data_IF_573696406717
#
_entry.id   IF_573696406717
#
_cell.length_a   1.000
_cell.length_b   1.000
_cell.length_c   1.000
_cell.angle_alpha   90.00
_cell.angle_beta   90.00
_cell.angle_gamma   90.00
#
_symmetry.space_group_name_H-M   'P 1'
#
loop_
_entity.id
_entity.type
_entity.pdbx_description
1 polymer ?
#
# COMPACT_ATOMS: atom_id res chain seq x y z
N UNK A 1 38.36 4.90 25.50
CA UNK A 1 36.59 4.52 26.16
C UNK A 1 35.74 4.29 25.56
N UNK A 2 34.64 4.97 24.60
CA UNK A 2 33.97 4.86 23.51
C UNK A 2 34.08 3.92 22.56
N UNK A 3 35.56 3.81 22.03
CA UNK A 3 35.73 2.57 21.30
C UNK A 3 35.61 1.26 21.42
N UNK A 4 36.41 1.00 23.12
CA UNK A 4 36.36 0.16 23.83
C UNK A 4 35.57 -0.97 24.06
N UNK A 5 34.49 -0.09 24.48
CA UNK A 5 32.52 -0.23 24.34
C UNK A 5 32.44 -0.53 23.31
N UNK A 6 32.45 -0.33 22.02
CA UNK A 6 32.02 -0.47 20.69
C UNK A 6 32.59 -1.81 20.16
N UNK A 7 33.68 -2.43 21.02
CA UNK A 7 34.16 -3.88 20.63
C UNK A 7 33.69 -4.63 21.18
N UNK A 8 33.17 -4.62 22.53
CA UNK A 8 32.44 -5.32 23.47
C UNK A 8 30.87 -5.28 23.36
N UNK A 9 30.58 -4.02 22.63
CA UNK A 9 29.20 -4.33 21.82
C UNK A 9 29.01 -5.21 20.73
N UNK A 10 30.10 -5.45 19.98
CA UNK A 10 30.38 -6.48 18.60
C UNK A 10 30.45 -7.38 19.29
N UNK A 11 31.20 -8.09 20.05
CA UNK A 11 31.97 -9.03 21.04
C UNK A 11 30.50 -9.77 21.78
N UNK A 12 30.12 -9.04 22.63
CA UNK A 12 28.79 -9.84 22.95
C UNK A 12 27.35 -10.09 22.12
N UNK A 13 27.49 -9.62 20.50
CA UNK A 13 26.68 -10.01 19.29
C UNK A 13 27.15 -10.98 19.02
N UNK A 14 28.05 -11.90 18.66
CA UNK A 14 28.33 -13.28 18.48
C UNK A 14 27.82 -14.29 19.85
N UNK A 15 27.39 -14.21 20.71
CA UNK A 15 27.24 -15.48 21.48
C UNK A 15 26.29 -16.02 22.29
N UNK A 16 25.18 -15.18 22.01
CA UNK A 16 23.67 -15.03 22.24
C UNK A 16 22.79 -16.00 21.35
N UNK A 17 22.36 -17.02 21.44
CA UNK A 17 21.09 -17.80 20.92
C UNK A 17 20.19 -16.68 20.09
N UNK A 18 19.80 -15.63 20.02
CA UNK A 18 18.59 -14.98 19.84
C UNK A 18 19.02 -14.49 18.28
N UNK A 19 20.10 -15.20 17.54
CA UNK A 19 19.83 -15.52 16.05
C UNK A 19 18.29 -15.93 15.74
N UNK A 20 17.86 -16.53 16.48
CA UNK A 20 16.43 -17.11 15.71
C UNK A 20 15.30 -16.63 16.08
N UNK A 21 15.26 -15.57 16.71
CA UNK A 21 14.28 -14.84 17.23
C UNK A 21 14.17 -13.59 16.39
N UNK A 22 15.96 -13.19 15.91
CA UNK A 22 16.38 -12.12 15.42
C UNK A 22 15.82 -12.18 13.71
N UNK A 23 15.57 -13.48 13.26
CA UNK A 23 15.30 -13.42 11.56
C UNK A 23 13.75 -12.89 11.34
N UNK A 24 13.11 -12.57 12.61
CA UNK A 24 11.75 -12.39 12.01
C UNK A 24 11.70 -10.82 11.88
N UNK A 25 12.60 -10.13 11.91
CA UNK A 25 12.51 -8.43 11.97
C UNK A 25 13.28 -8.06 11.04
N UNK A 26 13.77 -8.54 9.57
CA UNK A 26 14.71 -8.34 8.96
C UNK A 26 13.58 -8.78 7.62
N UNK A 27 12.82 -8.92 7.80
CA UNK A 27 11.59 -8.81 6.39
C UNK A 27 10.23 -8.37 7.30
N UNK A 28 10.21 -7.26 6.12
CA UNK A 28 8.64 -6.75 6.42
C UNK A 28 7.64 -7.16 6.33
N UNK A 29 6.72 -7.45 7.83
CA UNK A 29 5.57 -7.93 7.94
C UNK A 29 4.25 -7.15 7.72
N UNK A 30 3.01 -7.43 7.97
CA UNK A 30 2.14 -6.94 8.19
C UNK A 30 2.04 -5.85 8.92
N UNK A 31 2.30 -6.06 9.81
CA UNK A 31 2.43 -5.48 10.80
C UNK A 31 3.34 -4.45 11.04
N UNK A 32 4.38 -4.29 9.96
CA UNK A 32 5.41 -3.15 10.18
C UNK A 32 4.86 -2.37 9.37
N UNK A 33 3.77 -2.32 8.96
CA UNK A 33 2.94 -1.23 7.95
C UNK A 33 2.09 -0.69 8.51
N UNK A 34 1.65 0.60 8.24
CA UNK A 34 0.56 1.02 9.26
C UNK A 34 -0.90 1.33 8.32
N UNK A 35 -1.75 0.94 9.48
CA UNK A 35 -2.84 0.98 9.21
C UNK A 35 -3.39 0.20 7.45
N UNK A 36 -4.15 0.93 6.65
CA UNK A 36 -4.65 0.33 5.84
C UNK A 36 -3.30 -0.30 4.70
N UNK A 37 -2.13 -0.19 4.90
CA UNK A 37 -0.50 -0.68 4.49
C UNK A 37 -0.40 -1.85 4.64
N UNK A 38 -0.48 -2.74 6.04
CA UNK A 38 -0.80 -3.94 6.54
C UNK A 38 -1.32 -4.68 5.98
N UNK A 39 -3.14 -4.30 5.16
CA UNK A 39 -3.92 -5.11 4.53
C UNK A 39 -3.43 -5.43 3.23
N UNK A 40 -3.16 -4.26 2.53
CA UNK A 40 -1.93 -3.87 0.74
C UNK A 40 -0.98 -5.10 1.42
N UNK A 41 -0.55 -5.05 2.01
CA UNK A 41 0.90 -6.22 2.10
C UNK A 41 0.76 -7.03 2.43
N UNK A 42 -0.60 -7.94 3.14
CA UNK A 42 -0.85 -8.85 3.17
C UNK A 42 -1.75 -9.52 1.70
N UNK A 43 -2.24 -8.33 0.95
CA UNK A 43 -2.82 -9.32 0.21
C UNK A 43 -1.90 -8.78 -1.38
N UNK A 44 -0.96 -8.30 -1.38
CA UNK A 44 -0.09 -8.04 -2.62
C UNK A 44 1.11 -7.59 -2.38
N UNK A 45 1.55 -7.84 -1.11
CA UNK A 45 3.13 -7.79 -0.64
C UNK A 45 3.58 -6.38 -1.18
N UNK A 46 5.18 -6.57 -1.01
CA UNK A 46 5.98 -5.38 -0.12
C UNK A 46 5.59 -4.25 -1.75
N UNK A 47 5.99 -4.78 -2.95
CA UNK A 47 6.52 -4.05 -3.87
C UNK A 47 5.12 -3.25 -4.09
N UNK A 48 4.02 -3.68 -4.43
CA UNK A 48 2.44 -2.92 -4.58
C UNK A 48 2.17 -1.95 -3.51
N UNK A 49 2.21 -2.43 -2.71
CA UNK A 49 2.08 -1.71 -1.02
C UNK A 49 2.92 -0.23 -1.41
N UNK A 50 4.19 -0.54 -1.43
CA UNK A 50 4.78 0.28 -1.63
C UNK A 50 4.72 1.70 -2.44
N UNK A 51 4.71 0.78 -3.75
CA UNK A 51 4.22 1.83 -5.21
C UNK A 51 2.34 2.49 -4.51
N UNK A 52 1.41 1.77 -3.88
CA UNK A 52 0.20 2.15 -3.77
C UNK A 52 0.54 3.61 -2.55
N UNK A 53 1.61 3.55 -1.76
CA UNK A 53 1.71 4.19 -0.80
C UNK A 53 2.38 5.58 -1.78
N UNK A 54 3.27 5.05 -2.66
CA UNK A 54 3.51 6.80 -3.52
C UNK A 54 2.57 7.29 -4.08
N UNK A 55 1.65 6.61 -4.52
CA UNK A 55 0.38 7.68 -5.54
C UNK A 55 -0.42 7.87 -4.60
N UNK A 56 -0.62 7.47 -3.35
CA UNK A 56 -1.98 8.34 -2.47
C UNK A 56 -1.37 8.57 -0.92
N UNK A 57 -0.02 7.80 -0.73
CA UNK A 57 0.26 8.87 0.76
C UNK A 57 -0.22 10.30 0.97
N UNK A 58 -1.14 10.59 2.10
CA UNK A 58 -1.74 11.36 2.63
C UNK A 58 -2.87 12.00 1.89
N UNK A 59 -3.45 10.97 1.12
CA UNK A 59 -4.64 11.56 0.44
C UNK A 59 -5.74 10.98 1.17
N UNK A 60 -7.21 11.36 0.81
CA UNK A 60 -8.36 10.79 1.13
C UNK A 60 -9.12 10.28 -0.36
N UNK A 61 -9.01 9.14 -0.42
CA UNK A 61 -9.68 8.47 -2.29
C UNK A 61 -10.73 7.97 -1.92
N UNK A 62 -11.95 8.59 -2.80
CA UNK A 62 -13.20 7.83 -2.74
C UNK A 62 -13.39 6.47 -3.66
N UNK A 63 -13.71 5.96 -3.44
CA UNK A 63 -13.53 4.21 -4.18
C UNK A 63 -15.51 4.00 -4.56
N UNK A 64 -15.50 4.40 -5.53
CA UNK A 64 -17.04 4.67 -6.32
C UNK A 64 -17.44 2.55 -6.67
N UNK A 65 -18.93 2.66 -5.81
CA UNK A 65 -19.09 1.09 -6.12
C UNK A 65 -19.53 0.00 -7.42
N UNK A 66 -19.51 1.34 -8.38
CA UNK A 66 -19.61 1.19 -9.92
C UNK A 66 -17.84 0.74 -10.16
N UNK A 67 -17.70 -0.29 -11.09
CA UNK A 67 -16.08 -0.50 -11.47
C UNK A 67 -16.45 0.20 -12.97
N UNK A 68 -17.27 -0.17 -13.41
CA UNK A 68 -17.38 0.81 -15.18
C UNK A 68 -18.14 2.16 -15.17
N UNK A 69 -17.20 2.79 -16.24
CA UNK A 69 -18.04 3.96 -16.42
C UNK A 69 -19.32 3.44 -17.07
N UNK A 70 -20.33 4.63 -17.36
CA UNK A 70 -21.51 5.02 -17.68
C UNK A 70 -21.46 4.53 -19.31
N UNK A 71 -20.67 4.88 -19.92
CA UNK A 71 -20.28 5.27 -20.92
C UNK A 71 -19.15 3.80 -21.66
N UNK A 72 -18.78 3.45 -21.10
CA UNK A 72 -18.46 1.69 -21.25
C UNK A 72 -19.76 0.65 -21.19
N UNK A 73 -20.33 1.08 -20.12
CA UNK A 73 -21.62 0.17 -20.11
C UNK A 73 -22.57 0.23 -21.31
N UNK A 74 -22.86 1.78 -21.56
CA UNK A 74 -24.29 1.64 -22.65
C UNK A 74 -23.43 1.25 -24.12
N UNK A 75 -22.10 1.51 -24.26
CA UNK A 75 -21.39 0.66 -25.68
C UNK A 75 -21.43 -0.57 -25.75
N UNK A 76 -20.94 -1.13 -24.08
CA UNK A 76 -20.84 -2.69 -24.28
C UNK A 76 -22.12 -3.73 -24.66
N UNK A 77 -23.30 -2.95 -23.86
CA UNK A 77 -24.48 -3.25 -23.82
C UNK A 77 -24.92 -3.50 -25.59
N UNK A 78 -25.02 -1.93 -26.38
CA UNK A 78 -25.31 -1.95 -27.81
C UNK A 78 -24.87 -3.21 -28.27
N UNK A 79 -23.30 -2.94 -28.38
CA UNK A 79 -22.45 -4.02 -28.79
C UNK A 79 -22.32 -5.75 -28.92
N UNK A 80 -23.30 -6.02 -27.69
CA UNK A 80 -23.47 -7.52 -27.50
C UNK A 80 -25.31 -8.10 -27.15
N UNK A 81 -26.10 -6.53 -27.47
CA UNK A 81 -27.55 -7.04 -27.67
C UNK A 81 -28.19 -8.18 -28.69
N UNK A 82 -27.42 -8.40 -29.85
CA UNK A 82 -28.02 -10.32 -30.21
C UNK A 82 -27.02 -10.70 -29.72
N UNK A 83 -25.94 -11.14 -29.35
CA UNK A 83 -25.23 -11.99 -28.71
C UNK A 83 -24.88 -12.73 -27.86
N UNK A 84 -25.57 -12.04 -26.54
CA UNK A 84 -25.91 -12.49 -25.15
C UNK A 84 -27.47 -12.02 -24.62
N UNK A 85 -27.61 -12.70 -23.76
CA UNK A 85 -28.81 -12.57 -23.26
C UNK A 85 -28.55 -11.29 -21.76
N UNK A 86 -29.76 -10.62 -21.34
CA UNK A 86 -29.69 -9.67 -20.58
C UNK A 86 -29.31 -10.16 -19.21
N UNK A 87 -29.30 -11.32 -18.77
CA UNK A 87 -28.84 -11.73 -17.31
C UNK A 87 -26.81 -12.28 -17.75
N UNK A 88 -26.61 -12.37 -19.03
CA UNK A 88 -25.04 -12.58 -19.07
C UNK A 88 -24.48 -11.09 -18.98
N UNK A 89 -24.82 -10.17 -19.63
CA UNK A 89 -24.68 -8.75 -19.57
C UNK A 89 -24.37 -8.08 -17.88
N UNK A 90 -25.66 -8.33 -17.31
CA UNK A 90 -25.85 -8.03 -15.97
C UNK A 90 -24.92 -8.65 -15.33
N UNK A 91 -24.27 -9.80 -15.11
CA UNK A 91 -23.53 -10.43 -14.55
C UNK A 91 -22.07 -10.15 -14.86
N UNK A 92 -21.47 -10.01 -15.87
CA UNK A 92 -20.25 -9.30 -16.50
C UNK A 92 -20.30 -8.13 -16.10
N UNK A 93 -20.85 -6.67 -16.46
CA UNK A 93 -21.22 -5.68 -15.95
C UNK A 93 -21.82 -5.42 -14.41
N UNK A 94 -21.55 -6.52 -13.83
CA UNK A 94 -21.89 -6.30 -12.19
C UNK A 94 -23.16 -5.01 -11.98
N UNK A 95 -24.31 -5.41 -12.56
CA UNK A 95 -25.05 -4.93 -12.07
C UNK A 95 -26.73 -5.46 -12.84
N UNK A 96 -27.66 -5.18 -12.24
CA UNK A 96 -28.47 -5.47 -12.31
C UNK A 96 -29.69 -5.69 -13.94
N UNK A 97 -30.84 -6.67 -14.31
CA UNK A 97 -30.90 -6.71 -15.11
C UNK A 97 -31.78 -5.64 -15.87
N UNK A 98 -32.51 -5.00 -14.80
CA UNK A 98 -33.37 -4.17 -15.01
C UNK A 98 -32.52 -2.72 -15.13
N UNK A 99 -31.47 -2.54 -14.69
CA UNK A 99 -30.63 -1.67 -15.24
C UNK A 99 -30.26 -1.70 -16.79
N UNK A 100 -29.92 -3.25 -17.26
CA UNK A 100 -29.61 -3.48 -19.10
C UNK A 100 -30.63 -3.37 -19.84
N UNK A 101 -32.26 -3.35 -19.08
CA UNK A 101 -33.51 -3.42 -20.08
C UNK A 101 -33.25 -1.67 -20.08
N UNK A 102 -33.31 -0.78 -19.03
CA UNK A 102 -33.59 0.20 -18.84
C UNK A 102 -32.65 1.03 -19.95
N UNK A 103 -31.72 0.74 -19.82
CA UNK A 103 -30.72 0.91 -21.31
C UNK A 103 -30.86 0.70 -22.60
N UNK A 104 -31.26 -0.62 -22.41
CA UNK A 104 -31.52 -1.00 -24.17
C UNK A 104 -32.86 -0.34 -24.87
N UNK A 105 -33.73 0.37 -23.67
CA UNK A 105 -34.95 1.36 -24.03
C UNK A 105 -34.52 2.44 -24.34
N UNK A 106 -33.29 3.04 -24.04
CA UNK A 106 -32.79 4.65 -24.28
C UNK A 106 -31.88 4.40 -25.29
N UNK A 107 -32.80 5.17 -26.20
CA UNK A 107 -32.04 5.34 -27.80
C UNK A 107 -31.43 6.09 -27.67
N UNK A 108 -30.28 6.39 -26.93
CA UNK A 108 -28.49 7.23 -27.04
C UNK A 108 -28.43 6.65 -28.21
N UNK A 109 -28.23 7.31 -29.56
CA UNK A 109 -27.37 7.58 -30.98
C UNK A 109 -25.75 7.35 -30.22
N UNK A 110 -25.58 6.39 -30.57
CA UNK A 110 -23.68 6.10 -30.24
C UNK A 110 -23.11 6.46 -30.68
N UNK A 111 -22.90 8.16 -31.06
CA UNK A 111 -21.65 8.59 -31.26
C UNK A 111 -20.50 7.36 -30.83
N UNK A 112 -20.00 6.84 -32.32
CA UNK A 112 -18.65 6.26 -32.34
C UNK A 112 -17.50 6.41 -31.44
N UNK A 113 -17.20 6.83 -30.31
CA UNK A 113 -15.85 7.35 -29.63
C UNK A 113 -15.08 6.05 -29.97
N UNK A 114 -13.98 6.45 -30.26
CA UNK A 114 -13.22 5.30 -30.79
C UNK A 114 -12.44 5.10 -28.99
N UNK A 115 -12.47 5.90 -28.13
CA UNK A 115 -11.73 5.69 -26.69
C UNK A 115 -12.68 5.87 -25.57
N UNK A 116 -13.23 4.80 -25.46
CA UNK A 116 -14.15 4.49 -23.79
C UNK A 116 -13.43 4.09 -23.13
N UNK A 117 -13.44 5.11 -21.99
CA UNK A 117 -12.32 4.63 -20.61
C UNK A 117 -13.33 3.29 -20.29
N UNK A 118 -12.96 2.05 -20.28
CA UNK A 118 -13.59 0.95 -19.51
C UNK A 118 -14.21 1.26 -17.76
N UNK A 119 -12.85 1.60 -16.77
CA UNK A 119 -12.57 1.89 -15.64
C UNK A 119 -12.96 3.15 -15.31
N UNK A 120 -13.99 3.32 -13.86
CA UNK A 120 -14.02 5.00 -13.75
C UNK A 120 -12.73 5.03 -13.67
N UNK A 121 -12.49 6.76 -12.76
CA UNK A 121 -10.92 7.20 -12.93
C UNK A 121 -9.89 6.52 -11.88
N UNK A 122 -10.66 6.27 -10.31
CA UNK A 122 -9.55 5.28 -9.96
C UNK A 122 -9.35 4.18 -9.91
N UNK A 123 -10.24 3.59 -10.30
CA UNK A 123 -10.04 1.81 -10.89
C UNK A 123 -9.16 2.20 -11.95
N UNK A 124 -9.57 2.77 -13.25
CA UNK A 124 -8.37 3.09 -14.19
C UNK A 124 -7.49 3.37 -14.10
N UNK A 125 -6.58 4.29 -13.07
CA UNK A 125 -5.31 4.72 -12.90
C UNK A 125 -4.81 3.41 -12.07
N UNK A 126 -5.26 2.54 -11.42
CA UNK A 126 -5.20 1.18 -10.23
C UNK A 126 -4.78 0.15 -11.98
N UNK A 127 -5.50 0.30 -12.99
CA UNK A 127 -5.80 -0.38 -13.77
C UNK A 127 -4.18 -0.39 -14.80
N UNK A 128 -4.00 0.91 -14.81
CA UNK A 128 -3.05 1.14 -15.82
C UNK A 128 -1.89 1.14 -15.22
N UNK A 129 -1.67 1.10 -13.86
CA UNK A 129 -0.25 0.95 -12.40
C UNK A 129 -0.31 -0.52 -12.52
N UNK A 130 -1.07 -1.18 -12.07
CA UNK A 130 -0.98 -2.35 -11.54
C UNK A 130 -1.36 -3.88 -12.67
N UNK A 131 -2.26 -3.44 -13.34
CA UNK A 131 -3.19 -4.34 -14.70
C UNK A 131 -4.44 -4.97 -13.39
N UNK A 132 -5.49 -5.93 -14.33
CA UNK A 132 -6.72 -6.01 -14.09
C UNK A 132 -6.33 -6.72 -12.99
N UNK A 133 -5.58 -7.67 -12.29
CA UNK A 133 -5.53 -8.43 -11.20
C UNK A 133 -5.60 -8.17 -10.37
N UNK A 134 -4.99 -7.06 -9.74
CA UNK A 134 -4.31 -6.20 -8.74
C UNK A 134 -5.50 -5.16 -8.40
N UNK A 135 -6.07 -4.52 -9.58
CA UNK A 135 -7.33 -3.24 -9.48
C UNK A 135 -8.70 -4.19 -8.89
N UNK A 136 -8.22 -5.31 -9.36
CA UNK A 136 -10.31 -6.10 -9.56
C UNK A 136 -10.14 -6.29 -8.06
N UNK A 137 -8.71 -7.04 -7.18
CA UNK A 137 -8.57 -7.12 -5.68
C UNK A 137 -9.17 -5.83 -4.54
N UNK A 138 -8.42 -4.64 -5.46
CA UNK A 138 -8.27 -3.48 -4.69
C UNK A 138 -9.92 -2.84 -4.82
N UNK A 139 -11.14 -3.13 -5.78
CA UNK A 139 -11.73 -2.73 -5.90
C UNK A 139 -12.73 -3.55 -5.20
N UNK A 140 -12.79 -5.64 -4.91
CA UNK A 140 -13.54 -6.04 -3.90
C UNK A 140 -13.20 -5.41 -2.61
N UNK A 141 -11.96 -4.85 -2.16
CA UNK A 141 -11.78 -4.73 -0.72
C UNK A 141 -12.19 -3.08 -0.62
N UNK A 142 -12.30 -2.14 -1.37
CA UNK A 142 -12.52 -1.06 -1.26
C UNK A 142 -14.14 -0.74 -1.60
N UNK A 143 -14.73 -0.87 -2.94
CA UNK A 143 -15.48 -0.59 -3.08
C UNK A 143 -17.11 -0.39 -2.62
N UNK A 144 -17.07 1.53 -2.92
CA UNK A 144 -18.13 2.22 -2.17
C UNK A 144 -17.81 2.52 -0.66
N UNK A 145 -16.26 2.71 -0.10
CA UNK A 145 -15.70 3.38 0.70
C UNK A 145 -15.12 4.18 0.10
N UNK A 146 -14.80 5.15 1.44
CA UNK A 146 -13.55 6.71 1.69
C UNK A 146 -12.61 6.32 2.33
N UNK A 147 -11.26 6.22 1.66
CA UNK A 147 -10.14 5.78 2.99
C UNK A 147 -8.84 7.25 2.31
N UNK A 148 -8.86 7.12 3.90
CA UNK A 148 -7.67 7.80 4.20
C UNK A 148 -6.29 7.06 4.48
N UNK A 149 -5.59 7.35 3.49
CA UNK A 149 -4.31 7.10 2.81
C UNK A 149 -3.25 7.56 3.91
N UNK A 150 -2.61 6.66 4.73
CA UNK A 150 -1.66 7.47 5.84
C UNK A 150 -0.51 8.25 5.45
N UNK A 151 0.12 9.21 5.15
CA UNK A 151 1.37 9.73 4.68
C UNK A 151 2.43 9.10 5.58
N UNK A 152 2.74 8.35 6.40
CA UNK A 152 4.01 7.01 6.68
C UNK A 152 3.49 5.46 6.56
N UNK A 153 4.31 5.29 5.31
CA UNK A 153 4.02 3.73 5.02
C UNK A 153 4.23 2.86 6.45
N UNK A 154 5.42 3.08 7.39
CA UNK A 154 5.68 2.18 8.18
C UNK A 154 5.04 2.87 9.87
N UNK A 155 5.13 1.81 10.76
CA UNK A 155 4.78 2.07 12.14
C UNK A 155 5.98 2.43 12.42
N UNK A 156 5.68 3.12 13.88
CA UNK A 156 7.07 4.01 14.64
C UNK A 156 7.49 3.01 15.19
N UNK A 157 6.72 2.10 15.58
CA UNK A 157 7.53 0.94 16.49
C UNK A 157 8.77 0.17 15.64
N UNK A 158 8.33 -0.40 13.69
CA UNK A 158 9.13 -0.40 12.96
C UNK A 158 10.49 0.35 12.71
N UNK A 159 10.01 1.51 12.47
CA UNK A 159 11.04 2.27 12.38
C UNK A 159 12.17 2.42 13.32
N UNK A 160 11.83 2.31 14.96
CA UNK A 160 12.90 2.43 15.91
C UNK A 160 13.71 1.46 16.02
N UNK A 161 13.05 0.56 15.70
CA UNK A 161 13.53 -1.23 15.45
C UNK A 161 15.01 -1.06 14.48
N UNK A 162 14.22 -0.86 13.34
CA UNK A 162 15.25 -0.51 12.18
C UNK A 162 16.41 -0.01 12.21
N UNK A 163 16.29 1.45 12.76
CA UNK A 163 17.08 2.31 12.80
C UNK A 163 18.15 1.87 13.74
N UNK A 164 17.77 1.00 15.23
CA UNK A 164 18.55 0.94 16.21
C UNK A 164 19.46 -0.43 15.81
N UNK A 165 18.57 -1.17 14.32
CA UNK A 165 19.82 -2.31 14.22
C UNK A 165 20.85 -1.80 12.84
N UNK A 166 20.52 -0.44 12.22
CA UNK A 166 21.07 -0.20 10.95
C UNK A 166 22.15 0.66 10.95
N UNK A 167 21.54 2.12 12.05
CA UNK A 167 22.21 3.19 12.32
C UNK A 167 23.87 3.27 12.69
N UNK A 168 24.60 1.72 12.93
CA UNK A 168 25.81 1.80 12.84
C UNK A 168 26.67 1.22 11.87
N UNK A 169 25.33 1.17 10.90
CA UNK A 169 26.17 0.17 9.24
C UNK A 169 25.36 1.60 8.39
N UNK A 170 24.52 1.77 8.56
CA UNK A 170 23.88 2.86 7.42
C UNK A 170 24.19 4.57 7.75
N UNK A 171 24.34 5.57 7.30
CA UNK A 171 24.14 6.94 7.16
C UNK A 171 22.95 7.17 7.84
N UNK A 172 23.07 8.23 8.43
CA UNK A 172 21.44 9.01 8.12
C UNK A 172 20.70 9.16 6.83
N UNK A 173 20.83 9.54 6.25
CA UNK A 173 21.01 9.62 4.94
C UNK A 173 19.93 8.42 4.19
N UNK A 174 20.90 7.72 4.46
CA UNK A 174 20.83 5.96 3.64
C UNK A 174 19.30 5.60 4.38
N UNK A 175 19.39 6.09 5.62
CA UNK A 175 17.83 5.85 6.65
C UNK A 175 16.77 6.22 6.48
N UNK A 176 17.34 7.59 6.05
CA UNK A 176 15.87 8.49 5.85
C UNK A 176 15.71 8.51 4.15
N UNK A 177 15.70 7.82 3.74
CA UNK A 177 15.66 7.14 2.09
C UNK A 177 14.93 6.07 2.25
N UNK A 178 15.37 5.30 2.94
CA UNK A 178 14.93 3.34 2.61
C UNK A 178 13.53 3.94 4.11
N UNK A 179 13.00 4.41 4.87
CA UNK A 179 12.13 4.63 5.88
C UNK A 179 11.00 5.62 5.06
N UNK A 180 11.75 6.54 3.98
CA UNK A 180 10.94 7.50 3.79
C UNK A 180 10.32 9.05 4.96
N UNK A 181 11.42 9.35 5.75
CA UNK A 181 11.81 9.70 6.09
C UNK A 181 12.75 11.73 6.05
N UNK A 182 13.00 12.61 7.14
CA UNK A 182 14.02 13.27 6.38
C UNK A 182 14.85 12.91 7.10
N UNK A 183 16.33 13.24 6.82
CA UNK A 183 17.90 13.13 8.02
C UNK A 183 17.55 13.66 9.15
N UNK A 184 17.18 15.07 9.28
CA UNK A 184 16.76 15.67 10.75
C UNK A 184 15.75 14.60 11.99
N UNK A 185 14.71 13.93 11.22
CA UNK A 185 13.58 13.40 11.71
C UNK A 185 14.88 12.04 12.17
N UNK A 186 15.68 10.88 11.64
CA UNK A 186 15.97 10.38 11.53
C UNK A 186 17.71 10.14 13.12
N UNK A 187 18.13 11.57 12.68
CA UNK A 187 19.17 12.27 13.48
C UNK A 187 18.43 12.18 14.81
N UNK A 188 17.28 12.54 15.16
CA UNK A 188 16.69 13.14 16.35
C UNK A 188 16.84 11.10 17.16
N UNK A 189 15.90 10.70 16.13
CA UNK A 189 15.42 8.87 16.43
C UNK A 189 17.02 8.25 16.70
N UNK A 190 18.21 8.47 16.52
CA UNK A 190 19.62 7.93 16.66
C UNK A 190 19.60 8.61 18.09
N UNK A 191 19.46 9.76 18.31
CA UNK A 191 20.21 10.56 19.56
C UNK A 191 19.40 9.58 20.76
N UNK A 192 18.22 9.86 20.02
CA UNK A 192 17.13 9.34 21.37
C UNK A 192 17.37 7.98 21.50
N UNK A 193 17.71 7.14 20.96
CA UNK A 193 17.93 5.97 21.19
C UNK A 193 19.74 5.59 21.93
N UNK A 194 20.06 6.31 21.45
CA UNK A 194 21.72 6.16 21.91
C UNK A 194 21.40 6.68 23.39
N UNK A 195 20.77 7.93 23.41
CA UNK A 195 20.52 8.33 25.13
C UNK A 195 19.76 7.31 25.78
N UNK A 196 19.08 6.59 25.11
CA UNK A 196 18.26 6.01 26.19
C UNK A 196 19.22 4.57 26.58
N UNK A 197 20.16 4.42 25.50
CA UNK A 197 21.01 3.22 25.70
C UNK A 197 22.25 3.49 27.10
N UNK A 198 22.62 4.75 26.88
CA UNK A 198 23.47 5.29 27.98
C UNK A 198 22.92 5.72 29.30
N UNK A 199 21.41 5.91 29.32
CA UNK A 199 21.19 5.99 31.55
C UNK A 199 20.65 4.69 31.36
N UNK A 200 20.70 3.50 30.84
CA UNK A 200 20.67 2.20 31.63
C UNK A 200 21.63 1.80 31.51
N UNK A 201 22.86 1.84 31.57
CA UNK A 201 24.27 2.12 32.18
C UNK A 201 24.73 2.80 33.45
N UNK A 202 24.29 3.62 33.87
CA UNK A 202 24.38 4.30 34.68
C UNK A 202 23.35 4.61 36.10
N UNK A 203 22.36 3.63 35.91
CA UNK A 203 21.25 3.05 36.86
C UNK A 203 21.77 1.72 37.92
N UNK A 204 22.84 1.24 37.45
CA UNK A 204 23.31 -0.10 37.92
C UNK A 204 24.75 0.06 38.27
N UNK A 205 24.96 1.25 38.67
CA UNK A 205 26.50 1.04 39.97
C UNK A 205 26.38 1.70 41.20
#
# INVERSE_FOLDING_TARGET
>A
MLMQRMEEYKKKKCKTGQHEKMAIFNESNPESYRSIYGLLFSEFGEEITRQIHDIYMGRQISFPKKLYTEEYINHYIQNNREKKTTAMMAAELECTERSIRQRMKSTVDAEQKENILKYRPVYNELYLKFGEKVMRRIYDLYMGHQISFPKKLYTENYIRHYVKEHMWDMTGSELAKELGYTERRISQLIKSITEQAGEKAGDGA
#
